data_IF_880389415999
#
_entry.id   IF_880389415999
#
_cell.length_a   1.000
_cell.length_b   1.000
_cell.length_c   1.000
_cell.angle_alpha   90.00
_cell.angle_beta   90.00
_cell.angle_gamma   90.00
#
_symmetry.space_group_name_H-M   'P 1'
#
loop_
_entity.id
_entity.type
_entity.pdbx_description
1 polymer ?
#
# COMPACT_ATOMS: atom_id res chain seq x y z
N UNK A 1 -10.95 4.22 12.37
CA UNK A 1 -11.20 3.61 11.16
C UNK A 1 -10.11 2.74 10.94
N UNK A 2 -8.81 2.80 11.52
CA UNK A 2 -7.72 1.62 11.64
C UNK A 2 -8.02 0.13 12.22
N UNK A 3 -8.45 0.31 12.88
CA UNK A 3 -9.35 -0.78 13.85
C UNK A 3 -10.99 -1.81 13.14
N UNK A 4 -11.48 -0.26 12.37
CA UNK A 4 -12.20 -1.21 11.90
C UNK A 4 -11.73 -2.06 10.74
N UNK A 5 -11.02 -1.48 9.67
CA UNK A 5 -10.07 -2.17 8.67
C UNK A 5 -9.45 -3.29 8.93
N UNK A 6 -9.03 -3.25 10.24
CA UNK A 6 -7.77 -4.45 10.63
C UNK A 6 -9.23 -5.75 11.12
N UNK A 7 -10.05 -5.61 11.78
CA UNK A 7 -11.50 -6.33 12.25
C UNK A 7 -11.86 -6.62 10.79
N UNK A 8 -11.97 -5.77 9.74
CA UNK A 8 -12.71 -6.56 8.46
C UNK A 8 -11.11 -7.24 7.94
N UNK A 9 -10.18 -6.91 7.94
CA UNK A 9 -9.23 -8.01 7.27
C UNK A 9 -9.59 -9.24 8.06
N UNK A 10 -9.22 -9.31 9.52
CA UNK A 10 -9.52 -10.83 10.53
C UNK A 10 -11.02 -11.42 10.02
N UNK A 11 -11.70 -10.50 10.01
CA UNK A 11 -13.34 -11.24 9.37
C UNK A 11 -13.39 -11.55 8.27
N UNK A 12 -13.00 -11.42 6.90
CA UNK A 12 -12.41 -11.94 5.64
C UNK A 12 -11.45 -12.59 5.31
N UNK A 13 -10.20 -12.62 6.39
CA UNK A 13 -9.42 -13.73 5.92
C UNK A 13 -9.95 -15.21 6.46
N UNK A 14 -10.60 -14.97 7.66
CA UNK A 14 -11.21 -16.68 8.57
C UNK A 14 -11.64 -17.65 7.34
N UNK A 15 -12.44 -17.13 6.80
CA UNK A 15 -13.91 -18.00 5.96
C UNK A 15 -12.70 -18.70 4.79
N UNK A 16 -11.73 -17.95 4.68
CA UNK A 16 -10.76 -17.96 3.00
C UNK A 16 -9.09 -19.40 3.28
N UNK A 17 -9.25 -19.40 4.83
CA UNK A 17 -8.01 -20.04 5.57
C UNK A 17 -8.82 -21.78 6.09
N UNK A 18 -10.38 -21.60 5.87
CA UNK A 18 -11.02 -22.75 6.35
C UNK A 18 -12.20 -23.35 5.34
N UNK A 19 -11.75 -24.46 4.25
CA UNK A 19 -12.51 -24.76 3.77
C UNK A 19 -13.33 -25.40 3.53
N UNK A 20 -13.68 -26.05 5.32
CA UNK A 20 -14.48 -27.46 6.14
C UNK A 20 -16.00 -26.60 6.94
N UNK A 21 -16.22 -25.32 6.09
CA UNK A 21 -17.28 -24.72 6.65
C UNK A 21 -18.55 -24.63 5.76
N UNK A 22 -19.51 -25.60 6.06
CA UNK A 22 -21.16 -25.63 5.42
C UNK A 22 -21.48 -24.49 4.90
N UNK A 23 -22.25 -24.80 3.73
CA UNK A 23 -22.81 -23.52 2.57
C UNK A 23 -23.30 -22.38 2.87
N UNK A 24 -23.71 -22.26 4.51
CA UNK A 24 -24.50 -21.40 4.61
C UNK A 24 -23.36 -19.69 4.89
N UNK A 25 -22.63 -19.83 4.71
CA UNK A 25 -21.40 -19.12 5.33
C UNK A 25 -21.24 -18.03 3.67
N UNK A 26 -20.77 -18.80 2.32
CA UNK A 26 -20.64 -18.12 1.22
C UNK A 26 -21.82 -17.14 1.23
N UNK A 27 -22.99 -17.52 1.01
CA UNK A 27 -23.89 -16.44 1.24
C UNK A 27 -23.83 -15.11 2.13
N UNK A 28 -23.65 -15.31 3.39
CA UNK A 28 -23.53 -14.47 4.15
C UNK A 28 -22.24 -13.46 3.78
N UNK A 29 -20.76 -13.99 3.52
CA UNK A 29 -19.74 -13.35 2.69
C UNK A 29 -19.89 -12.64 1.66
N UNK A 30 -21.19 -13.19 0.79
CA UNK A 30 -21.47 -12.40 -0.58
C UNK A 30 -22.30 -11.46 0.00
N UNK A 31 -22.94 -11.58 0.71
CA UNK A 31 -24.48 -10.17 1.15
C UNK A 31 -23.53 -9.02 2.09
N UNK A 32 -22.18 -9.62 2.95
CA UNK A 32 -21.35 -8.55 3.46
C UNK A 32 -20.30 -7.68 2.64
N UNK A 33 -19.91 -8.80 1.44
CA UNK A 33 -19.47 -7.29 0.25
C UNK A 33 -20.41 -6.59 -0.13
N UNK A 34 -21.71 -7.15 -0.61
CA UNK A 34 -22.69 -6.18 -0.88
C UNK A 34 -22.92 -5.10 0.16
N UNK A 35 -23.04 -5.17 1.51
CA UNK A 35 -23.41 -3.75 2.34
C UNK A 35 -22.14 -3.07 2.51
N UNK A 36 -20.89 -3.61 2.71
CA UNK A 36 -19.46 -2.67 1.92
C UNK A 36 -19.75 -2.19 0.91
N UNK A 37 -19.81 -2.06 0.11
CA UNK A 37 -20.51 -2.29 -1.46
C UNK A 37 -21.21 -0.36 -1.20
N UNK A 38 -22.56 -0.88 -0.63
CA UNK A 38 -23.49 -0.03 -0.29
C UNK A 38 -22.66 1.13 0.58
N UNK A 39 -22.08 0.99 1.43
CA UNK A 39 -21.70 2.20 2.10
C UNK A 39 -20.40 2.77 1.85
N UNK A 40 -19.91 2.17 0.98
CA UNK A 40 -18.60 2.91 -0.01
C UNK A 40 -19.35 3.78 -1.35
N UNK A 41 -20.86 3.23 -1.86
CA UNK A 41 -21.15 4.09 -2.65
C UNK A 41 -22.05 5.36 -1.89
N UNK A 42 -22.22 5.09 -0.95
CA UNK A 42 -23.12 6.34 0.17
C UNK A 42 -21.93 7.33 0.40
N UNK A 43 -20.23 6.59 0.86
CA UNK A 43 -19.32 7.92 1.68
C UNK A 43 -19.08 8.60 0.51
N UNK A 44 -19.19 8.42 -0.98
CA UNK A 44 -19.10 9.19 -1.86
C UNK A 44 -19.86 9.83 -2.48
N UNK A 45 -21.42 9.16 -2.45
CA UNK A 45 -22.40 10.32 -3.28
C UNK A 45 -22.52 11.15 -1.49
N UNK A 46 -22.22 11.38 -0.56
CA UNK A 46 -22.00 12.27 0.54
C UNK A 46 -21.40 13.61 0.12
N UNK A 47 -19.90 12.42 0.00
CA UNK A 47 -18.87 13.42 -0.73
C UNK A 47 -19.21 14.60 -2.40
N UNK A 48 -19.88 13.92 -2.98
CA UNK A 48 -19.89 14.55 -4.31
C UNK A 48 -21.60 15.57 -4.04
N UNK A 49 -22.23 15.14 -3.24
CA UNK A 49 -23.06 15.87 -2.96
C UNK A 49 -22.70 17.49 -2.27
N UNK A 50 -21.75 17.40 -1.27
CA UNK A 50 -21.10 18.35 -0.47
C UNK A 50 -20.13 18.95 -1.25
N UNK A 51 -19.78 19.23 -2.27
CA UNK A 51 -18.93 19.48 -3.36
C UNK A 51 -19.20 20.75 -4.40
N UNK A 52 -19.39 22.06 -4.47
CA UNK A 52 -20.08 22.65 -4.64
C UNK A 52 -20.14 22.82 -6.36
N UNK A 53 -18.89 22.29 -6.60
CA UNK A 53 -18.97 21.86 -8.31
C UNK A 53 -18.55 20.52 -8.72
N UNK A 54 -19.43 19.71 -8.61
CA UNK A 54 -19.42 18.09 -9.06
C UNK A 54 -18.70 17.72 -9.89
N UNK A 55 -18.65 18.19 -11.10
CA UNK A 55 -18.17 17.94 -12.69
C UNK A 55 -16.73 18.30 -12.38
N UNK A 56 -16.10 18.92 -12.03
CA UNK A 56 -14.74 19.60 -11.86
C UNK A 56 -13.98 18.46 -10.84
N UNK A 57 -14.88 17.99 -9.95
CA UNK A 57 -14.34 17.55 -9.09
C UNK A 57 -14.08 15.91 -9.11
N UNK A 58 -14.87 15.26 -9.96
CA UNK A 58 -15.07 14.14 -10.31
C UNK A 58 -14.19 13.98 -11.72
N UNK A 59 -13.67 14.70 -12.32
CA UNK A 59 -12.96 15.35 -13.31
C UNK A 59 -11.17 14.85 -12.23
N UNK A 60 -11.08 15.58 -11.44
CA UNK A 60 -10.17 16.00 -10.49
C UNK A 60 -9.42 14.66 -9.64
N UNK A 61 -10.53 14.16 -9.50
CA UNK A 61 -10.57 12.76 -8.43
C UNK A 61 -11.05 11.57 -9.40
N UNK A 62 -10.28 11.51 -11.25
CA UNK A 62 -10.70 10.81 -11.98
C UNK A 62 -10.86 8.92 -11.93
N UNK A 63 -9.60 8.86 -10.01
CA UNK A 63 -9.26 7.81 -9.48
C UNK A 63 -10.58 7.03 -9.13
N UNK A 64 -11.03 7.93 -8.11
CA UNK A 64 -12.27 7.26 -6.95
C UNK A 64 -13.51 7.60 -7.94
N UNK A 65 -13.53 8.05 -8.99
CA UNK A 65 -15.28 7.64 -9.95
C UNK A 65 -14.94 6.49 -10.73
N UNK A 66 -13.36 6.27 -11.12
CA UNK A 66 -13.01 4.93 -12.29
C UNK A 66 -12.89 3.86 -10.80
N UNK A 67 -12.90 3.69 -9.38
CA UNK A 67 -12.63 3.12 -8.55
C UNK A 67 -14.19 2.54 -8.44
N UNK A 68 -15.38 3.69 -8.25
CA UNK A 68 -16.64 3.28 -8.33
C UNK A 68 -17.60 3.01 -9.78
N UNK A 69 -17.18 3.04 -10.41
CA UNK A 69 -17.57 2.48 -11.75
C UNK A 69 -17.27 1.18 -12.59
N UNK A 70 -16.62 1.04 -11.60
CA UNK A 70 -16.17 -0.95 -11.78
C UNK A 70 -16.13 -1.81 -11.04
N UNK A 71 -17.59 -1.90 -10.08
CA UNK A 71 -18.05 -2.82 -9.19
C UNK A 71 -17.65 -4.20 -9.69
N UNK A 72 -17.95 -4.30 -11.70
CA UNK A 72 -17.89 -5.33 -12.35
C UNK A 72 -16.46 -6.13 -11.83
N UNK A 73 -15.44 -5.33 -11.31
CA UNK A 73 -13.75 -5.83 -11.74
C UNK A 73 -13.83 -5.41 -10.15
N UNK A 74 -14.39 -6.45 -9.22
CA UNK A 74 -13.86 -6.65 -8.20
C UNK A 74 -12.33 -6.82 -7.45
N UNK A 75 -11.83 -6.90 -8.47
CA UNK A 75 -10.56 -6.81 -8.81
C UNK A 75 -9.89 -5.46 -8.51
N UNK A 76 -9.92 -4.39 -9.32
CA UNK A 76 -9.90 -3.35 -8.84
C UNK A 76 -9.65 -2.92 -7.68
N UNK A 77 -10.23 -2.99 -6.75
CA UNK A 77 -10.07 -3.10 -5.11
C UNK A 77 -8.55 -2.81 -4.79
N UNK A 78 -7.69 -3.37 -5.38
CA UNK A 78 -6.15 -3.57 -5.78
C UNK A 78 -5.85 -2.22 -5.55
N UNK A 79 -6.42 -1.38 -6.72
CA UNK A 79 -6.15 0.03 -7.18
C UNK A 79 -6.23 0.88 -5.74
N UNK A 80 -7.02 0.61 -5.17
CA UNK A 80 -7.34 1.16 -3.77
C UNK A 80 -5.54 1.36 -2.86
N UNK A 81 -5.01 0.22 -3.06
CA UNK A 81 -3.58 0.24 -2.70
C UNK A 81 -2.79 1.56 -3.19
N UNK A 82 -2.78 1.31 -4.28
CA UNK A 82 -2.07 2.68 -4.86
C UNK A 82 -2.39 3.95 -4.65
N UNK A 83 -3.51 4.07 -4.08
CA UNK A 83 -4.01 5.21 -3.49
C UNK A 83 -3.27 5.09 -1.90
N UNK A 84 -3.39 4.25 -1.19
CA UNK A 84 -2.66 3.85 -0.05
C UNK A 84 -0.93 4.27 0.10
N UNK A 85 -0.15 4.13 -1.55
CA UNK A 85 1.16 3.94 -1.75
C UNK A 85 1.52 5.40 -2.05
N UNK A 86 0.30 6.31 -2.35
CA UNK A 86 0.64 7.80 -2.48
C UNK A 86 0.28 8.25 -1.28
N UNK A 87 -0.44 7.95 -0.87
CA UNK A 87 -0.68 8.84 0.56
C UNK A 87 0.31 8.20 1.68
N UNK A 88 1.28 7.19 1.08
CA UNK A 88 2.43 6.89 2.09
C UNK A 88 3.74 7.50 1.45
N UNK A 89 3.74 8.04 0.14
CA UNK A 89 4.71 8.49 -0.46
C UNK A 89 4.56 9.82 0.16
N UNK A 90 3.27 10.28 -0.27
CA UNK A 90 3.31 11.98 0.87
C UNK A 90 3.39 11.87 2.45
N UNK A 91 3.28 11.32 2.60
CA UNK A 91 3.42 10.99 4.46
C UNK A 91 4.86 10.84 4.74
N UNK A 92 5.80 10.15 3.68
CA UNK A 92 7.14 9.76 3.98
C UNK A 92 8.13 11.21 3.50
N UNK A 93 7.49 11.93 2.92
CA UNK A 93 8.13 13.76 2.60
C UNK A 93 8.15 13.98 4.00
N UNK A 94 6.96 13.77 4.75
CA UNK A 94 6.63 14.89 5.65
C UNK A 94 7.70 14.00 7.41
N UNK A 95 8.16 12.93 7.17
CA UNK A 95 8.46 12.54 8.54
C UNK A 95 10.10 11.65 8.30
N UNK A 96 11.04 12.48 8.51
CA UNK A 96 12.06 11.34 8.57
C UNK A 96 12.39 10.82 10.22
N UNK A 97 12.63 9.91 10.13
CA UNK A 97 13.21 8.82 11.17
C UNK A 97 12.12 7.75 11.74
N UNK A 98 13.04 6.34 11.18
CA UNK A 98 12.87 5.34 12.03
C UNK A 98 10.94 4.44 11.74
N UNK A 99 10.08 5.16 11.71
CA UNK A 99 8.75 5.03 11.75
C UNK A 99 7.95 4.57 10.67
N UNK A 100 8.77 5.68 9.58
CA UNK A 100 8.77 5.42 8.05
C UNK A 100 8.90 3.77 7.19
N UNK A 101 10.01 2.93 7.69
CA UNK A 101 10.06 1.45 7.49
C UNK A 101 9.08 0.84 7.67
N UNK A 102 8.70 0.87 8.84
CA UNK A 102 7.71 -0.36 9.38
C UNK A 102 6.53 0.11 8.57
N UNK A 103 5.95 1.39 8.27
CA UNK A 103 4.88 1.40 7.58
C UNK A 103 4.51 1.10 5.78
N UNK A 104 6.20 1.03 5.51
CA UNK A 104 6.57 0.70 4.52
C UNK A 104 6.59 -0.85 4.13
N UNK A 105 7.08 -1.53 5.17
CA UNK A 105 6.86 -3.13 5.67
C UNK A 105 5.71 -3.47 6.12
N UNK A 106 4.78 -3.17 6.54
CA UNK A 106 3.19 -2.90 6.74
C UNK A 106 2.72 -3.05 5.51
N UNK A 107 2.70 -1.87 4.66
CA UNK A 107 2.44 -1.41 3.47
C UNK A 107 1.84 -2.90 2.27
N UNK A 108 3.47 -2.90 2.26
CA UNK A 108 3.86 -4.19 1.56
C UNK A 108 3.47 -5.73 1.60
N UNK A 109 4.02 -6.39 3.34
CA UNK A 109 2.77 -7.06 3.50
C UNK A 109 1.50 -7.43 3.36
N UNK A 110 0.82 -6.67 3.44
CA UNK A 110 -0.55 -6.26 3.38
C UNK A 110 -1.19 -5.98 1.94
N UNK A 111 -0.34 -5.55 1.08
CA UNK A 111 -0.38 -5.42 -0.26
C UNK A 111 -0.45 -7.15 -0.80
N UNK A 112 1.10 -7.58 -0.44
CA UNK A 112 0.92 -9.20 -0.80
C UNK A 112 -0.15 -10.07 -0.40
N UNK A 113 -0.25 -9.61 0.59
CA UNK A 113 -1.50 -10.80 1.30
C UNK A 113 -2.62 -10.46 0.49
N UNK A 114 -3.28 -9.36 -0.01
CA UNK A 114 -4.34 -8.69 -0.76
C UNK A 114 -4.52 -9.55 -1.76
N UNK A 115 -3.29 -8.95 -3.24
CA UNK A 115 -2.57 -9.66 -4.21
C UNK A 115 -2.98 -11.32 -4.21
N UNK A 116 -2.89 -11.64 -2.91
CA UNK A 116 -2.90 -13.58 -2.90
C UNK A 116 -4.17 -14.04 -2.78
N UNK A 117 -5.28 -13.29 -1.99
CA UNK A 117 -6.43 -13.32 -1.94
C UNK A 117 -7.28 -13.12 -3.64
N UNK A 118 -6.80 -12.36 -4.01
CA UNK A 118 -7.59 -11.45 -5.47
C UNK A 118 -7.25 -12.51 -6.28
N UNK A 119 -6.04 -12.82 -6.43
CA UNK A 119 -5.82 -13.39 -7.87
C UNK A 119 -6.22 -14.92 -7.52
N UNK A 120 -6.35 -15.56 -6.20
CA UNK A 120 -7.09 -17.02 -5.65
C UNK A 120 -8.52 -16.78 -5.89
N UNK A 121 -9.40 -15.82 -5.92
CA UNK A 121 -10.41 -15.52 -6.17
C UNK A 121 -11.16 -15.61 -7.47
N UNK A 122 -10.03 -15.16 -8.81
CA UNK A 122 -10.11 -14.95 -9.96
C UNK A 122 -9.49 -16.77 -10.65
N UNK A 123 -8.80 -17.44 -10.34
CA UNK A 123 -7.98 -18.52 -10.60
C UNK A 123 -8.01 -19.82 -9.99
N UNK A 124 -8.69 -19.93 -8.86
CA UNK A 124 -8.90 -20.93 -8.48
C UNK A 124 -10.51 -22.28 -8.88
N UNK A 125 -10.60 -21.79 -9.48
CA UNK A 125 -12.30 -22.10 -10.21
C UNK A 125 -11.95 -22.25 -11.72
N UNK A 126 -11.07 -21.55 -12.13
CA UNK A 126 -10.31 -21.29 -13.65
C UNK A 126 -9.93 -22.94 -14.53
N UNK A 127 -10.55 -22.77 -15.43
CA UNK A 127 -9.73 -24.12 -16.48
C UNK A 127 -8.30 -23.77 -16.78
N UNK A 128 -7.74 -24.44 -16.44
CA UNK A 128 -6.27 -24.88 -16.43
C UNK A 128 -5.05 -23.74 -15.30
N UNK A 129 -6.00 -23.20 -14.41
CA UNK A 129 -4.83 -22.87 -13.65
C UNK A 129 -3.74 -23.49 -12.85
N UNK A 130 -2.85 -22.62 -12.14
CA UNK A 130 -1.93 -23.37 -11.33
C UNK A 130 -2.29 -22.68 -9.92
N UNK A 131 -2.58 -21.69 -10.02
CA UNK A 131 -2.75 -20.97 -8.70
C UNK A 131 -4.20 -21.98 -8.11
N UNK A 132 -4.42 -22.73 -7.45
CA UNK A 132 -5.48 -23.34 -6.91
C UNK A 132 -5.65 -23.52 -5.18
N UNK A 133 -4.79 -22.91 -4.60
CA UNK A 133 -4.43 -23.14 -3.08
C UNK A 133 -3.96 -21.50 -2.19
N UNK A 134 -4.49 -21.53 -1.38
CA UNK A 134 -4.11 -20.06 -1.00
C UNK A 134 -2.21 -19.46 -0.73
N UNK A 135 -1.99 -20.97 -0.49
CA UNK A 135 -0.16 -21.18 -0.46
C UNK A 135 0.65 -20.76 -1.49
N UNK A 136 -0.09 -21.24 -2.85
CA UNK A 136 0.59 -21.06 -4.25
C UNK A 136 0.05 -19.33 -4.37
N UNK A 137 -1.18 -18.80 -4.00
CA UNK A 137 -1.07 -17.48 -4.35
C UNK A 137 -0.67 -16.74 -3.29
N UNK A 138 0.28 -16.66 -2.39
CA UNK A 138 0.53 -16.12 -1.23
C UNK A 138 2.19 -16.07 -1.81
N UNK A 139 3.05 -17.14 -2.37
CA UNK A 139 4.30 -17.39 -2.54
C UNK A 139 4.38 -16.69 -3.94
N UNK A 140 3.12 -17.10 -4.93
CA UNK A 140 3.35 -16.13 -6.17
C UNK A 140 3.38 -14.66 -5.91
N UNK A 141 2.29 -14.44 -4.91
CA UNK A 141 2.62 -12.56 -4.84
C UNK A 141 3.63 -12.52 -3.88
N UNK A 142 4.12 -13.10 -2.69
CA UNK A 142 5.71 -12.28 -2.70
C UNK A 142 6.70 -12.88 -3.72
N UNK A 143 6.87 -13.43 -4.27
CA UNK A 143 7.43 -13.75 -5.76
C UNK A 143 7.48 -12.42 -6.69
N UNK A 144 5.80 -11.91 -6.85
CA UNK A 144 5.52 -10.98 -8.01
C UNK A 144 5.92 -10.13 -7.27
N UNK A 145 5.83 -9.51 -5.76
CA UNK A 145 5.74 -8.24 -4.94
C UNK A 145 7.14 -8.00 -5.46
N UNK A 146 8.28 -9.32 -4.83
CA UNK A 146 9.42 -8.77 -5.10
C UNK A 146 10.11 -8.65 -6.49
N UNK A 147 9.70 -8.74 -7.21
CA UNK A 147 9.78 -8.88 -8.61
C UNK A 147 10.77 -10.12 -9.05
N UNK A 148 11.24 -11.18 -8.67
CA UNK A 148 11.52 -12.33 -8.73
C UNK A 148 11.07 -13.46 -9.61
N UNK A 149 9.62 -13.57 -10.06
CA UNK A 149 9.30 -14.11 -10.67
C UNK A 149 10.00 -15.42 -11.10
N UNK A 150 9.77 -16.43 -9.98
CA UNK A 150 9.88 -17.65 -10.71
C UNK A 150 9.42 -18.48 -11.78
N UNK A 151 8.24 -18.05 -12.21
CA UNK A 151 7.26 -18.51 -13.36
C UNK A 151 6.93 -20.06 -13.20
N UNK A 152 7.00 -20.49 -11.94
CA UNK A 152 6.22 -21.42 -11.25
C UNK A 152 4.84 -21.32 -11.10
N UNK A 153 4.31 -20.75 -10.78
CA UNK A 153 2.65 -19.72 -10.41
C UNK A 153 2.48 -18.70 -11.26
N UNK A 154 1.22 -18.72 -12.28
CA UNK A 154 0.58 -17.18 -12.81
C UNK A 154 -0.68 -17.62 -13.28
N UNK A 155 -1.07 -16.53 -13.30
CA UNK A 155 -2.47 -16.07 -13.69
C UNK A 155 -2.58 -16.47 -15.11
N UNK A 156 -3.71 -17.43 -15.25
CA UNK A 156 -4.04 -18.00 -16.76
C UNK A 156 -5.33 -17.08 -17.26
N UNK A 157 -6.13 -16.74 -15.91
CA UNK A 157 -7.34 -15.68 -16.52
C UNK A 157 -7.39 -14.36 -17.12
N UNK A 158 -8.08 -13.99 -17.38
CA UNK A 158 -7.81 -11.95 -18.14
C UNK A 158 -7.63 -11.30 -16.75
N UNK A 159 -8.85 -11.76 -15.77
CA UNK A 159 -9.03 -10.69 -14.17
C UNK A 159 -7.63 -11.21 -13.52
N UNK A 160 -7.14 -12.38 -13.34
CA UNK A 160 -5.71 -12.60 -12.55
C UNK A 160 -4.87 -11.65 -13.57
N UNK A 161 -4.35 -11.84 -14.89
CA UNK A 161 -3.62 -10.85 -15.04
C UNK A 161 -4.07 -9.67 -14.79
N UNK A 162 -4.66 -9.32 -14.84
CA UNK A 162 -5.09 -7.55 -14.13
C UNK A 162 -4.49 -7.25 -13.36
N UNK A 163 -4.90 -8.46 -12.49
CA UNK A 163 -4.55 -8.33 -10.65
C UNK A 163 -3.05 -8.22 -10.82
N UNK A 164 -2.01 -9.41 -11.25
CA UNK A 164 -0.68 -9.43 -11.75
C UNK A 164 -0.18 -7.72 -11.71
N UNK A 165 -0.99 -6.84 -13.35
CA UNK A 165 -0.25 -5.88 -14.00
C UNK A 165 -0.48 -4.86 -12.45
N UNK A 166 -1.48 -4.73 -11.76
CA UNK A 166 -1.73 -3.94 -10.90
C UNK A 166 -0.47 -4.19 -9.36
N UNK A 167 -0.19 -5.43 -8.92
CA UNK A 167 0.73 -6.17 -8.22
C UNK A 167 2.44 -5.48 -8.20
N UNK A 168 2.32 -5.97 -9.64
CA UNK A 168 3.45 -5.65 -10.27
C UNK A 168 3.80 -4.19 -10.64
N UNK A 169 3.02 -3.05 -10.38
CA UNK A 169 3.17 -1.35 -10.60
C UNK A 169 3.51 -1.54 -9.27
N UNK A 170 3.00 -2.26 -8.04
CA UNK A 170 2.93 -1.87 -6.64
C UNK A 170 3.92 -2.39 -6.17
N UNK A 171 4.72 -3.44 -6.69
CA UNK A 171 5.92 -4.06 -6.16
C UNK A 171 7.32 -3.07 -6.73
N UNK A 172 7.45 -2.29 -7.53
CA UNK A 172 7.98 -1.73 -8.47
C UNK A 172 8.09 -0.05 -7.34
N UNK A 173 6.72 0.11 -7.03
CA UNK A 173 6.59 1.32 -6.71
C UNK A 173 7.33 1.53 -4.66
N UNK A 174 6.79 0.41 -3.92
CA UNK A 174 7.04 0.01 -3.12
C UNK A 174 9.03 -0.45 -2.76
N UNK A 175 9.23 -0.52 -3.64
CA UNK A 175 11.02 -0.35 -3.93
C UNK A 175 11.68 0.93 -4.27
N UNK A 176 10.78 1.97 -4.73
CA UNK A 176 11.10 3.34 -5.08
C UNK A 176 10.96 4.02 -3.58
N UNK A 177 10.15 3.45 -3.01
CA UNK A 177 9.99 4.47 -1.70
C UNK A 177 11.05 3.93 -0.81
N UNK A 178 11.40 2.56 -0.95
CA UNK A 178 12.25 1.91 0.23
C UNK A 178 13.77 2.74 -0.54
N UNK A 179 14.28 3.15 -1.68
CA UNK A 179 15.41 3.14 -2.12
C UNK A 179 15.45 4.66 -1.91
N UNK A 180 13.84 5.82 -1.59
CA UNK A 180 13.59 7.34 -1.41
C UNK A 180 14.57 7.11 0.02
N UNK A 181 13.58 6.69 0.84
CA UNK A 181 14.06 6.30 2.39
C UNK A 181 15.43 6.42 2.59
N UNK A 182 16.30 5.38 2.03
CA UNK A 182 17.37 5.58 2.52
C UNK A 182 18.22 6.48 1.97
N UNK A 183 18.16 7.24 0.50
CA UNK A 183 18.77 8.10 0.02
C UNK A 183 18.80 9.31 1.25
N UNK A 184 17.51 9.63 1.48
CA UNK A 184 16.99 10.84 2.59
C UNK A 184 17.69 10.72 3.81
N UNK A 185 18.03 9.26 4.36
CA UNK A 185 18.59 9.13 5.51
C UNK A 185 19.89 9.46 5.45
N UNK A 186 20.74 9.16 3.89
CA UNK A 186 22.17 9.31 3.83
C UNK A 186 22.27 11.14 4.04
N UNK A 187 21.72 11.73 2.99
CA UNK A 187 21.83 12.77 2.86
C UNK A 187 21.54 13.94 4.46
N UNK A 188 20.24 12.87 5.33
CA UNK A 188 19.94 13.94 6.47
C UNK A 188 21.38 13.36 7.48
N UNK A 189 22.12 12.55 6.89
CA UNK A 189 23.16 12.41 8.35
C UNK A 189 24.52 13.29 7.82
N UNK A 190 24.47 13.55 6.22
CA UNK A 190 25.64 14.38 5.71
C UNK A 190 25.30 15.79 6.44
N UNK A 191 24.44 16.38 6.54
CA UNK A 191 23.90 17.74 6.62
C UNK A 191 24.13 17.56 8.06
N UNK A 192 23.47 16.57 9.02
CA UNK A 192 24.18 16.57 10.43
C UNK A 192 25.39 16.96 10.76
N UNK A 193 26.11 16.17 10.11
CA UNK A 193 27.80 15.77 10.33
C UNK A 193 28.40 17.56 9.34
N UNK A 194 27.49 18.01 8.20
CA UNK A 194 28.20 19.17 8.57
C UNK A 194 28.26 20.37 9.37
N UNK A 195 26.61 20.65 9.80
CA UNK A 195 26.12 21.25 11.07
C UNK A 195 27.04 21.23 12.26
N UNK A 196 27.27 19.69 12.53
CA UNK A 196 28.02 19.82 13.78
C UNK A 196 29.66 20.50 13.65
N UNK A 197 30.25 19.71 12.06
CA UNK A 197 31.49 20.52 12.02
C UNK A 197 31.49 21.77 12.11
N UNK A 198 30.72 22.48 11.07
CA UNK A 198 30.35 23.89 11.47
C UNK A 198 30.62 25.06 12.58
N UNK A 199 29.48 24.22 13.72
CA UNK A 199 29.45 24.56 15.08
C UNK A 199 30.75 24.63 15.89
N UNK A 200 31.50 23.10 15.51
CA UNK A 200 32.86 23.19 16.64
C UNK A 200 33.74 24.42 16.06
N UNK A 201 33.41 24.30 14.44
CA UNK A 201 34.78 25.51 14.04
C UNK A 201 34.22 26.89 14.54
N UNK A 202 32.80 27.71 15.01
CA UNK A 202 32.29 28.68 15.22
C UNK A 202 32.71 28.98 16.83
N UNK A 203 32.35 27.31 17.84
CA UNK A 203 33.03 26.88 19.02
C UNK A 203 34.71 27.46 19.46
N UNK A 204 35.55 26.84 18.37
CA UNK A 204 36.83 27.14 18.31
C UNK A 204 37.18 28.47 17.96
N UNK A 205 36.84 29.25 17.42
CA UNK A 205 36.82 30.65 16.90
C UNK A 205 36.33 31.56 18.12
N UNK A 206 35.26 31.36 18.54
CA UNK A 206 35.25 32.17 20.21
C UNK A 206 36.16 31.60 21.09
N UNK A 207 36.46 30.59 21.67
CA UNK A 207 37.64 30.25 22.14
C UNK A 207 38.64 30.99 22.20
N UNK A 208 39.60 31.65 21.08
CA UNK A 208 40.69 31.54 20.60
C UNK A 208 40.43 33.12 21.10
N UNK A 209 39.23 33.68 20.87
CA UNK A 209 38.78 35.14 20.91
C UNK A 209 38.81 35.41 21.87
N UNK A 210 38.52 35.13 23.18
CA UNK A 210 38.04 35.60 24.62
C UNK A 210 39.71 35.18 25.40
N UNK A 211 40.66 34.26 24.95
CA UNK A 211 42.01 33.95 25.13
C UNK A 211 42.66 35.22 24.90
N UNK A 212 42.64 35.45 23.36
CA UNK A 212 43.38 36.56 22.99
C UNK A 212 42.69 38.13 23.68
N UNK A 213 41.38 38.03 24.28
CA UNK A 213 41.05 39.91 24.85
C UNK A 213 41.85 39.27 26.57
N UNK A 214 41.91 38.39 26.89
CA UNK A 214 42.65 38.27 28.18
C UNK A 214 43.88 38.48 28.62
N UNK A 215 44.49 38.45 27.31
CA UNK A 215 45.96 38.94 27.90
C UNK A 215 47.23 39.76 26.84
N UNK A 216 45.54 40.85 26.68
CA UNK A 216 46.12 41.96 25.84
C UNK A 216 45.47 43.52 27.15
#
# INVERSE_FOLDING_TARGET
MLFLAGAFLVAYAWPVIDPGLEGDLRSSLRVLSWTVWVAFAVDFWIRLTLAENRVRYALRNWYDVLLILVPMFRTLRLLRLLALLRMLNRAMAGTLSGRASVYVAGAAALTTFLGAIAVLDVEQHAPGANITEFGDALWWSVVTVTTVGYGDFYPVTLQGRLVAVVLMIMGISLVGVLTAAVASSFVSSIQRQDAEDAKNAEDAKNAQDAKNAQDG
#
